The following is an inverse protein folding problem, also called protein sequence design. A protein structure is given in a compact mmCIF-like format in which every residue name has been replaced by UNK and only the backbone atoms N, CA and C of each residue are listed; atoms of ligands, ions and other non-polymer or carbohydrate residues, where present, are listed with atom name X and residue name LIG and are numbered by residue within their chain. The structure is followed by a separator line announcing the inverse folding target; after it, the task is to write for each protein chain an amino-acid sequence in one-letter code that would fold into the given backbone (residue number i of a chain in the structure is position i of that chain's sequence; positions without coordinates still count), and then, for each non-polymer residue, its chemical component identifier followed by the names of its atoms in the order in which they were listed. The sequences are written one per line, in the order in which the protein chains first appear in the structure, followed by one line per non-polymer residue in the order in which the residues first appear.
data_IF_907875031374
#
_entry.id   IF_907875031374
#
_cell.length_a   1.000
_cell.length_b   1.000
_cell.length_c   1.000
_cell.angle_alpha   90.00
_cell.angle_beta   90.00
_cell.angle_gamma   90.00
#
_symmetry.space_group_name_H-M   'P 1'
#
loop_
_entity.id
_entity.type
_entity.pdbx_description
1 polymer ?
#
# COMPACT_ATOMS: atom_id res chain seq x y z
N UNK A 1 2.98 -29.15 17.37
CA UNK A 1 2.89 -28.13 16.14
C UNK A 1 1.98 -27.07 16.26
N UNK A 2 2.60 -25.99 17.37
CA UNK A 2 2.11 -24.86 17.55
C UNK A 2 1.83 -24.02 16.26
N UNK A 3 0.19 -23.90 16.16
CA UNK A 3 -0.55 -23.13 15.13
C UNK A 3 -0.27 -21.62 15.38
N UNK A 4 0.61 -21.03 14.31
CA UNK A 4 1.18 -19.37 14.36
C UNK A 4 -0.21 -18.44 14.49
N UNK A 5 -1.50 -19.18 14.35
CA UNK A 5 -2.79 -18.63 14.03
C UNK A 5 -4.10 -19.31 14.77
N UNK A 6 -3.82 -19.45 15.42
CA UNK A 6 -5.08 -20.35 16.93
C UNK A 6 -6.99 -19.10 16.57
N UNK A 7 -6.61 -18.15 15.91
CA UNK A 7 -7.14 -17.28 16.07
C UNK A 7 -7.15 -15.93 14.59
N UNK A 8 -6.43 -16.55 13.86
CA UNK A 8 -6.40 -15.72 12.51
C UNK A 8 -7.59 -15.01 11.72
N UNK A 9 -7.53 -13.60 11.75
CA UNK A 9 -8.52 -12.91 11.03
C UNK A 9 -7.91 -12.66 9.47
N UNK A 10 -8.51 -13.44 8.31
CA UNK A 10 -7.96 -13.34 7.06
C UNK A 10 -9.17 -12.16 6.09
N UNK A 11 -8.64 -11.43 5.71
CA UNK A 11 -9.85 -10.66 4.66
C UNK A 11 -8.79 -10.10 3.56
N UNK A 12 -9.54 -10.19 2.04
CA UNK A 12 -9.46 -9.85 0.66
C UNK A 12 -10.37 -8.77 0.46
N UNK A 13 -9.71 -7.50 0.19
CA UNK A 13 -10.68 -6.53 -0.53
C UNK A 13 -11.41 -5.50 0.66
N UNK A 14 -10.89 -6.16 2.01
CA UNK A 14 -11.37 -5.74 2.85
C UNK A 14 -12.85 -6.80 3.42
N UNK A 15 -12.76 -7.29 3.28
CA UNK A 15 -13.83 -8.60 3.20
C UNK A 15 -13.75 -9.67 3.83
N UNK A 16 -14.06 -10.36 5.08
CA UNK A 16 -13.66 -11.55 5.54
C UNK A 16 -13.48 -12.82 3.81
N UNK A 17 -12.41 -13.61 4.17
CA UNK A 17 -11.82 -14.44 3.46
C UNK A 17 -11.72 -15.48 3.90
N UNK A 18 -10.86 -16.88 3.42
CA UNK A 18 -10.77 -18.31 3.45
C UNK A 18 -9.66 -18.11 3.25
N UNK A 19 -8.57 -18.18 4.45
CA UNK A 19 -7.02 -18.23 4.15
C UNK A 19 -6.66 -19.56 2.95
N UNK A 20 -7.42 -20.94 3.42
CA UNK A 20 -7.25 -21.80 2.36
C UNK A 20 -8.01 -21.94 1.12
N UNK A 21 -8.72 -20.63 0.33
CA UNK A 21 -9.29 -20.68 -1.36
C UNK A 21 -8.80 -19.41 -1.34
N UNK A 22 -8.61 -18.58 -0.47
CA UNK A 22 -8.09 -17.06 -0.68
C UNK A 22 -6.45 -17.25 -2.08
N UNK A 23 -6.28 -15.76 -2.42
CA UNK A 23 -4.92 -15.41 -3.34
C UNK A 23 -3.90 -16.13 -2.74
N UNK A 24 -3.75 -15.85 -1.07
CA UNK A 24 -2.54 -16.34 -0.65
C UNK A 24 -2.09 -18.36 -0.11
N UNK A 25 -3.47 -18.52 -1.14
CA UNK A 25 -3.69 -20.24 -0.77
C UNK A 25 -3.51 -20.56 -2.24
N UNK A 26 -2.54 -20.05 -2.98
CA UNK A 26 -1.95 -20.30 -4.46
C UNK A 26 -1.00 -20.20 -4.40
N UNK A 27 -0.01 -20.80 -5.45
CA UNK A 27 1.54 -20.75 -5.81
C UNK A 27 1.34 -19.26 -6.66
N UNK A 28 2.03 -18.12 -6.53
CA UNK A 28 2.50 -17.17 -7.39
C UNK A 28 3.76 -17.35 -7.41
N UNK A 29 3.80 -16.50 -9.43
CA UNK A 29 5.34 -17.03 -9.68
C UNK A 29 5.62 -15.32 -9.18
N UNK A 30 6.27 -15.23 -8.15
CA UNK A 30 6.54 -13.57 -7.38
C UNK A 30 7.35 -13.04 -8.45
N UNK A 31 7.78 -12.16 -8.94
CA UNK A 31 8.72 -11.21 -9.60
C UNK A 31 9.31 -10.48 -8.97
N UNK A 32 8.75 -10.11 -8.48
CA UNK A 32 9.38 -8.82 -7.29
C UNK A 32 8.30 -8.84 -5.96
N UNK A 33 8.98 -8.49 -4.52
CA UNK A 33 8.54 -8.31 -3.46
C UNK A 33 9.09 -6.94 -2.82
N UNK A 34 8.30 -6.66 -1.87
CA UNK A 34 9.00 -5.18 -0.95
C UNK A 34 8.31 -5.54 0.35
N UNK A 35 9.25 -5.66 1.52
CA UNK A 35 8.76 -5.63 2.57
C UNK A 35 8.64 -4.43 3.13
N UNK A 36 7.80 -3.72 4.66
CA UNK A 36 7.87 -2.72 5.52
C UNK A 36 8.01 -3.47 6.60
N UNK A 37 8.49 -3.03 7.89
CA UNK A 37 7.98 -3.48 8.96
C UNK A 37 7.50 -2.02 10.33
N UNK A 38 6.61 -2.12 10.73
CA UNK A 38 6.04 -1.03 12.08
C UNK A 38 6.63 -1.90 13.36
N UNK A 39 7.21 -1.80 13.69
CA UNK A 39 7.99 -2.19 15.40
C UNK A 39 7.12 -1.95 16.34
N UNK A 40 6.22 -0.61 16.41
CA UNK A 40 5.62 0.25 17.31
C UNK A 40 4.23 -0.22 17.48
N UNK A 41 3.53 -1.04 16.23
CA UNK A 41 2.05 -1.59 15.71
C UNK A 41 2.17 -2.85 15.81
N UNK A 42 3.56 -3.55 15.65
CA UNK A 42 3.70 -5.13 15.32
C UNK A 42 3.53 -5.23 13.71
N UNK A 43 3.41 -4.36 13.14
CA UNK A 43 2.75 -4.44 11.83
C UNK A 43 3.61 -4.84 10.89
N UNK A 44 3.27 -5.43 10.11
CA UNK A 44 4.23 -5.22 8.41
C UNK A 44 3.49 -5.21 7.47
N UNK A 45 3.95 -5.13 5.90
CA UNK A 45 3.38 -4.71 4.84
C UNK A 45 4.11 -5.58 3.97
N UNK A 46 3.94 -5.93 2.89
CA UNK A 46 4.75 -6.75 1.39
C UNK A 46 3.95 -6.38 0.71
N UNK A 47 4.40 -5.74 -0.45
CA UNK A 47 4.04 -5.40 -1.52
C UNK A 47 4.42 -6.46 -2.85
N UNK A 48 3.94 -7.65 -3.16
CA UNK A 48 4.38 -8.14 -4.50
C UNK A 48 3.65 -8.14 -5.55
N UNK A 49 4.52 -8.20 -6.50
CA UNK A 49 4.08 -7.95 -8.47
C UNK A 49 4.11 -9.49 -9.08
N UNK A 50 3.46 -9.95 -9.46
CA UNK A 50 3.49 -11.12 -10.66
C UNK A 50 3.19 -10.96 -11.57
N UNK A 51 3.99 -11.23 -12.36
CA UNK A 51 3.56 -10.85 -13.91
C UNK A 51 3.56 -12.36 -14.91
N UNK A 52 2.94 -13.10 -14.01
CA UNK A 52 2.15 -14.08 -15.08
C UNK A 52 1.65 -13.57 -16.42
N UNK A 53 1.85 -14.35 -17.31
CA UNK A 53 1.50 -13.41 -18.59
C UNK A 53 -0.20 -14.34 -18.74
N UNK A 54 -0.59 -15.31 -17.91
CA UNK A 54 -1.87 -15.69 -17.82
C UNK A 54 -3.11 -14.64 -16.88
N UNK A 55 -2.24 -14.29 -16.12
CA UNK A 55 -3.02 -13.60 -14.51
C UNK A 55 -2.40 -12.81 -14.33
N UNK A 56 -1.73 -11.37 -13.87
CA UNK A 56 -1.15 -10.47 -13.47
C UNK A 56 -1.52 -10.40 -12.01
N UNK A 57 -0.59 -10.09 -10.97
CA UNK A 57 -1.65 -9.50 -9.76
C UNK A 57 -0.51 -8.58 -9.45
N UNK A 58 -0.82 -7.18 -8.88
CA UNK A 58 -0.03 -6.76 -7.53
C UNK A 58 -0.78 -7.07 -6.28
N UNK A 59 -0.33 -7.39 -5.20
CA UNK A 59 -0.82 -7.37 -4.40
C UNK A 59 -0.06 -6.61 -3.12
N UNK A 60 -0.92 -5.94 -2.35
CA UNK A 60 -0.60 -5.26 -0.93
C UNK A 60 -1.06 -6.33 0.15
N UNK A 61 -0.30 -6.94 0.81
CA UNK A 61 -0.64 -7.84 2.16
C UNK A 61 -0.07 -7.15 3.75
N UNK A 62 -0.84 -6.64 4.24
CA UNK A 62 -0.14 -6.16 5.57
C UNK A 62 -1.00 -7.17 6.66
N UNK A 63 0.08 -7.44 7.74
CA UNK A 63 0.40 -8.26 8.33
C UNK A 63 -0.04 -7.27 9.89
N UNK A 64 -0.75 -8.20 11.29
CA UNK A 64 -0.65 -7.60 12.14
C UNK A 64 -0.26 -9.08 13.47
N UNK A 65 0.25 -8.42 14.45
CA UNK A 65 0.57 -9.20 14.97
C UNK A 65 0.69 -8.13 16.51
N UNK A 66 1.72 -9.36 17.27
CA UNK A 66 2.12 -9.34 18.81
C UNK A 66 3.82 -9.34 18.90
N UNK A 67 4.43 -9.38 17.70
CA UNK A 67 5.32 -10.21 18.02
C UNK A 67 5.94 -11.48 17.94
N UNK A 68 4.73 -12.38 18.79
CA UNK A 68 4.90 -13.84 18.72
C UNK A 68 4.20 -14.56 17.48
N UNK A 69 2.43 -14.12 17.54
CA UNK A 69 1.58 -14.54 17.06
C UNK A 69 1.40 -13.42 15.76
N UNK A 70 1.02 -14.26 14.79
CA UNK A 70 0.05 -13.00 13.70
C UNK A 70 -1.69 -13.24 14.13
N UNK A 71 -2.37 -12.22 14.18
CA UNK A 71 -3.80 -12.08 14.33
C UNK A 71 -4.21 -11.56 13.80
N UNK A 72 -4.09 -11.17 12.42
CA UNK A 72 -4.39 -10.54 11.20
C UNK A 72 -3.96 -10.65 9.89
N UNK A 73 -4.11 -10.80 8.93
CA UNK A 73 -3.89 -10.93 7.61
C UNK A 73 -4.52 -10.09 6.83
N UNK A 74 -4.64 -8.99 5.89
CA UNK A 74 -5.46 -7.99 5.04
C UNK A 74 -4.68 -8.14 3.68
N UNK A 75 -5.45 -8.94 2.88
CA UNK A 75 -4.88 -8.94 1.59
C UNK A 75 -5.48 -7.74 0.54
N UNK A 76 -5.10 -6.66 -0.11
CA UNK A 76 -5.63 -6.21 -1.58
C UNK A 76 -5.00 -6.98 -2.24
N UNK A 77 -5.79 -7.31 -3.45
CA UNK A 77 -5.65 -8.16 -5.02
C UNK A 77 -6.12 -7.14 -6.04
N UNK A 78 -4.96 -6.45 -6.60
CA UNK A 78 -5.61 -5.69 -7.79
C UNK A 78 -4.95 -5.99 -8.89
N UNK A 79 -5.52 -6.39 -10.12
CA UNK A 79 -5.61 -7.25 -10.93
C UNK A 79 -6.96 -6.82 -12.20
N UNK A 80 -6.64 -7.38 -13.27
CA UNK A 80 -7.26 -7.03 -14.81
C UNK A 80 -8.67 -6.20 -14.19
N UNK A 81 -9.04 -5.52 -14.80
CA UNK A 81 -10.33 -4.56 -14.67
C UNK A 81 -10.43 -4.02 -13.65
N UNK A 82 -9.34 -3.69 -12.40
CA UNK A 82 -9.24 -2.73 -11.62
C UNK A 82 -8.92 -1.12 -12.07
N UNK A 83 -8.84 -0.22 -11.30
CA UNK A 83 -8.68 1.38 -11.80
C UNK A 83 -7.19 1.43 -12.15
N UNK A 84 -7.18 2.16 -13.07
CA UNK A 84 -5.30 2.25 -13.33
C UNK A 84 -4.21 0.94 -13.16
N UNK A 85 -4.61 -0.60 -12.70
CA UNK A 85 -3.96 -1.58 -12.95
C UNK A 85 -2.97 -1.50 -13.95
N UNK A 86 -1.76 -2.20 -13.69
CA UNK A 86 -0.60 -2.11 -14.41
C UNK A 86 0.47 -2.79 -13.70
N UNK A 87 0.70 -3.98 -13.53
CA UNK A 87 1.57 -4.93 -12.79
C UNK A 87 2.97 -4.87 -13.50
N UNK A 88 3.01 -4.49 -15.50
CA UNK A 88 4.37 -4.20 -15.89
C UNK A 88 4.62 -3.02 -15.53
N UNK A 89 3.92 -2.20 -15.55
CA UNK A 89 4.31 -0.46 -15.00
C UNK A 89 5.05 -0.82 -13.69
N UNK A 90 4.58 -1.30 -12.74
CA UNK A 90 4.47 -1.35 -11.49
C UNK A 90 5.78 -1.61 -11.16
N UNK A 91 6.14 -2.67 -11.86
CA UNK A 91 7.53 -3.69 -11.97
C UNK A 91 8.60 -2.76 -12.89
N UNK A 92 8.37 -1.85 -13.35
CA UNK A 92 9.28 -1.00 -13.95
C UNK A 92 9.88 -0.52 -13.05
N UNK A 93 9.01 0.45 -12.72
CA UNK A 93 9.09 1.65 -11.40
C UNK A 93 10.13 1.29 -10.60
N UNK A 94 9.06 0.18 -9.73
CA UNK A 94 9.97 -0.31 -8.65
C UNK A 94 11.60 -1.07 -9.23
N UNK A 95 11.90 -1.39 -10.60
CA UNK A 95 12.93 -1.49 -10.54
C UNK A 95 13.96 -0.44 -10.75
N UNK A 96 13.47 1.26 -10.58
CA UNK A 96 14.15 2.08 -10.55
C UNK A 96 14.26 2.50 -9.26
N UNK A 97 13.99 2.13 -8.37
CA UNK A 97 14.15 2.86 -7.08
C UNK A 97 15.12 1.94 -6.15
N UNK A 98 15.51 2.47 -5.29
CA UNK A 98 16.75 2.22 -4.28
C UNK A 98 16.03 1.91 -2.78
N UNK A 99 16.29 0.99 -2.42
CA UNK A 99 15.23 -0.02 -0.77
C UNK A 99 16.31 0.00 0.52
N UNK A 100 17.47 1.12 0.16
CA UNK A 100 18.55 0.76 1.47
C UNK A 100 17.43 1.27 2.49
N UNK A 101 18.45 0.80 3.63
CA UNK A 101 18.15 1.28 4.80
C UNK A 101 18.95 2.60 5.10
N UNK A 102 17.90 3.25 5.67
CA UNK A 102 18.52 4.63 6.03
C UNK A 102 19.78 4.78 7.14
N UNK A 103 20.94 5.50 6.84
CA UNK A 103 21.31 5.54 7.96
C UNK A 103 20.65 6.38 9.54
N UNK A 104 20.97 5.99 10.43
CA UNK A 104 20.64 5.89 11.66
C UNK A 104 20.26 7.78 12.48
N UNK A 105 21.33 8.50 11.37
CA UNK A 105 21.58 9.67 11.89
C UNK A 105 20.52 10.31 10.62
N UNK A 106 20.20 9.93 9.36
CA UNK A 106 19.06 10.31 8.66
C UNK A 106 17.84 9.83 8.59
N UNK A 107 17.33 9.36 9.90
CA UNK A 107 16.12 8.25 9.65
C UNK A 107 15.19 9.39 10.15
N UNK A 108 14.06 9.71 9.32
CA UNK A 108 13.02 10.92 10.22
C UNK A 108 12.24 9.95 10.89
N UNK A 109 11.83 10.54 11.85
CA UNK A 109 10.78 9.98 13.01
C UNK A 109 9.55 9.20 12.75
N UNK A 110 8.62 8.40 13.06
CA UNK A 110 7.88 7.72 12.52
C UNK A 110 6.57 8.97 11.95
N UNK A 111 6.24 9.91 13.24
CA UNK A 111 5.11 10.45 13.07
C UNK A 111 5.60 11.81 11.55
N UNK A 112 7.19 11.72 11.53
CA UNK A 112 7.28 12.71 9.58
C UNK A 112 6.82 12.00 9.15
N UNK A 113 7.51 10.88 8.73
CA UNK A 113 6.90 9.81 7.69
C UNK A 113 5.28 9.38 7.72
N UNK A 114 4.74 9.14 8.92
CA UNK A 114 3.22 9.16 8.77
C UNK A 114 2.44 10.25 8.26
N UNK A 115 3.10 11.69 8.64
CA UNK A 115 2.41 12.94 8.33
C UNK A 115 2.63 13.23 6.92
N UNK A 116 3.93 12.67 6.41
CA UNK A 116 4.33 12.41 4.89
C UNK A 116 2.63 12.28 3.58
N UNK A 117 2.85 10.58 4.60
CA UNK A 117 1.71 10.04 3.84
C UNK A 117 0.27 10.43 4.11
N UNK A 118 -0.05 10.86 5.62
CA UNK A 118 -1.40 12.07 5.64
C UNK A 118 -1.90 12.98 4.91
N UNK A 119 -0.75 13.76 4.80
CA UNK A 119 -0.90 14.76 3.50
C UNK A 119 -1.04 14.81 1.74
N UNK A 120 -0.62 13.51 1.70
CA UNK A 120 -1.58 13.09 0.18
C UNK A 120 -2.90 12.39 0.29
N UNK A 121 -3.40 11.77 1.52
CA UNK A 121 -5.20 11.58 1.39
C UNK A 121 -5.69 12.81 1.95
N UNK A 122 -5.16 14.11 2.98
CA UNK A 122 -5.83 15.16 3.35
C UNK A 122 -6.10 15.66 1.82
N UNK A 123 -4.95 15.62 0.78
CA UNK A 123 -4.84 16.86 -0.15
C UNK A 123 -6.40 16.16 -0.89
N UNK A 124 -6.76 15.29 -1.21
CA UNK A 124 -8.17 15.23 -1.66
C UNK A 124 -9.00 15.76 -1.50
N UNK A 125 -9.18 16.24 0.10
CA UNK A 125 -10.45 16.76 0.92
C UNK A 125 -9.77 18.64 1.19
N UNK A 126 -8.62 19.09 0.66
CA UNK A 126 -8.49 20.37 1.19
C UNK A 126 -7.13 20.84 -0.05
N UNK A 127 -7.09 21.53 -0.92
CA UNK A 127 -6.42 22.09 -2.17
C UNK A 127 -5.04 22.51 -1.21
N UNK A 128 -5.28 23.40 0.05
CA UNK A 128 -4.15 23.98 0.67
C UNK A 128 -2.93 23.22 1.49
N UNK A 129 -3.15 21.98 1.32
CA UNK A 129 -2.19 20.99 2.00
C UNK A 129 -1.18 20.37 0.92
N UNK A 130 -0.04 20.86 1.42
CA UNK A 130 0.78 20.51 0.62
C UNK A 130 1.46 19.00 0.79
N UNK A 131 1.79 18.66 -0.44
CA UNK A 131 2.52 17.08 -0.90
C UNK A 131 3.80 17.48 -0.60
N UNK A 132 4.80 16.57 -0.12
CA UNK A 132 6.30 16.47 -0.24
C UNK A 132 6.95 15.83 -1.68
N UNK A 133 5.97 14.90 -1.93
CA UNK A 133 6.81 14.05 -2.88
C UNK A 133 5.44 13.26 -3.89
N UNK A 134 5.30 12.81 -5.34
CA UNK A 134 4.69 12.37 -5.93
C UNK A 134 4.17 11.19 -5.68
N UNK A 135 2.73 10.35 -5.64
CA UNK A 135 2.65 9.28 -5.61
C UNK A 135 3.13 8.45 -6.97
N UNK A 136 2.69 7.18 -7.16
CA UNK A 136 3.28 5.66 -7.84
C UNK A 136 2.70 6.32 -9.40
N UNK A 137 2.22 7.67 -9.88
CA UNK A 137 2.36 8.03 -11.06
C UNK A 137 3.47 8.94 -11.44
N UNK A 138 4.34 8.32 -12.33
CA UNK A 138 5.01 9.82 -12.71
C UNK A 138 4.49 10.24 -13.75
N UNK A 139 4.07 11.86 -13.06
CA UNK A 139 3.34 12.68 -13.43
C UNK A 139 4.00 13.74 -13.88
N UNK A 140 4.93 13.89 -13.89
CA UNK A 140 6.26 15.00 -14.44
C UNK A 140 6.33 14.14 -16.17
N UNK A 141 5.44 14.47 -17.07
CA UNK A 141 5.37 13.43 -18.61
C UNK A 141 6.71 14.09 -19.36
N UNK A 142 7.23 15.40 -18.64
CA UNK A 142 8.56 16.48 -19.44
C UNK A 142 9.93 15.74 -18.83
N UNK A 143 9.93 15.32 -17.68
CA UNK A 143 11.34 15.01 -16.86
C UNK A 143 11.62 16.44 -16.33
N UNK A 144 11.00 17.15 -15.98
CA UNK A 144 11.73 18.46 -15.32
C UNK A 144 12.16 18.18 -14.38
N UNK A 145 11.72 17.37 -13.53
CA UNK A 145 11.68 16.91 -11.65
C UNK A 145 10.96 18.25 -11.16
N UNK A 146 10.05 18.15 -11.76
CA UNK A 146 9.09 19.13 -10.77
C UNK A 146 8.22 18.47 -10.16
N UNK A 147 7.48 18.65 -9.08
CA UNK A 147 6.44 17.78 -8.19
C UNK A 147 5.29 18.45 -9.60
N UNK A 148 4.16 17.62 -9.56
CA UNK A 148 3.02 17.76 -10.75
C UNK A 148 2.00 17.15 -9.82
N UNK A 149 2.23 16.41 -8.65
CA UNK A 149 1.47 15.54 -7.73
C UNK A 149 0.42 16.55 -7.27
N UNK A 150 -0.05 17.44 -7.57
CA UNK A 150 -0.92 18.31 -7.27
C UNK A 150 -2.27 18.43 -8.77
N UNK A 151 -1.60 17.76 -9.79
CA UNK A 151 -2.83 18.36 -11.37
C UNK A 151 -3.62 17.04 -10.83
N UNK A 152 -4.96 17.66 -11.37
CA UNK A 152 -6.22 16.89 -11.62
C UNK A 152 -6.67 16.01 -10.13
N UNK A 153 -6.14 16.44 -9.59
CA UNK A 153 -7.04 15.74 -8.19
C UNK A 153 -8.01 16.42 -7.32
N UNK A 154 -9.00 15.48 -7.46
CA UNK A 154 -10.23 16.22 -6.44
C UNK A 154 -9.93 17.07 -5.15
N UNK A 155 -10.73 17.68 -4.40
CA UNK A 155 -10.98 18.97 -3.22
C UNK A 155 -12.30 18.35 -2.42
N UNK A 156 -12.78 17.26 -2.75
CA UNK A 156 -13.55 17.61 -1.87
C UNK A 156 -14.19 15.82 -1.63
N UNK A 157 -13.25 15.19 -1.87
CA UNK A 157 -12.95 13.75 -0.95
C UNK A 157 -12.31 13.55 0.35
N UNK A 158 -12.97 13.04 1.12
CA UNK A 158 -12.24 13.09 2.24
C UNK A 158 -12.00 11.18 2.68
N UNK A 159 -10.94 10.90 2.17
CA UNK A 159 -10.60 9.58 2.79
C UNK A 159 -10.13 8.82 4.11
N UNK A 160 -10.43 7.55 4.17
CA UNK A 160 -11.18 7.50 5.56
C UNK A 160 -10.64 6.07 6.07
N UNK A 161 -10.46 5.44 6.60
CA UNK A 161 -10.09 4.22 7.70
C UNK A 161 -8.90 3.43 7.35
N UNK A 162 -7.98 4.68 7.50
CA UNK A 162 -6.36 4.78 7.01
C UNK A 162 -6.19 3.89 8.41
N UNK A 163 -5.24 2.53 8.13
CA UNK A 163 -4.90 1.80 8.84
C UNK A 163 -3.50 1.72 8.52
N UNK A 164 -2.12 1.95 9.13
CA UNK A 164 -0.78 2.23 8.72
C UNK A 164 -0.33 1.20 9.02
N UNK A 165 1.42 1.28 8.24
CA UNK A 165 2.64 0.31 8.16
C UNK A 165 3.35 1.53 8.25
N UNK A 166 4.79 1.83 9.13
CA UNK A 166 5.37 2.80 9.14
C UNK A 166 6.99 1.84 9.29
N UNK A 167 7.36 2.63 8.55
CA UNK A 167 8.92 1.72 8.89
C UNK A 167 9.77 2.90 8.49
N UNK A 168 10.69 3.05 10.05
CA UNK A 168 11.61 4.55 10.15
C UNK A 168 12.75 4.03 9.16
N UNK A 169 13.21 2.53 9.19
CA UNK A 169 14.25 2.31 8.25
C UNK A 169 14.55 2.21 7.25
N UNK A 170 13.38 2.44 6.18
CA UNK A 170 12.94 2.90 4.95
C UNK A 170 12.83 4.07 4.27
N UNK A 171 11.99 4.87 5.87
CA UNK A 171 11.81 6.18 5.98
C UNK A 171 9.98 5.77 4.87
N UNK A 172 9.67 4.91 5.31
CA UNK A 172 8.43 4.57 4.23
C UNK A 172 6.90 4.31 5.15
N UNK A 173 5.95 4.47 4.39
CA UNK A 173 4.73 4.60 4.91
C UNK A 173 3.47 3.88 4.07
N UNK A 174 3.09 2.93 4.74
CA UNK A 174 2.19 2.18 3.45
C UNK A 174 0.90 2.48 4.46
N UNK A 175 -0.84 3.05 3.92
CA UNK A 175 -1.91 3.53 4.30
C UNK A 175 -3.08 2.19 3.96
N UNK A 176 -3.54 1.73 4.14
CA UNK A 176 -4.68 1.16 4.03
C UNK A 176 -6.18 1.79 4.02
N UNK A 177 -6.65 2.28 3.12
CA UNK A 177 -7.61 3.15 3.08
C UNK A 177 -8.78 2.59 2.57
N UNK A 178 -10.41 3.33 3.22
CA UNK A 178 -11.12 3.30 2.39
C UNK A 178 -11.34 4.71 1.64
N UNK A 179 -11.06 4.56 0.36
CA UNK A 179 -11.21 5.95 -0.98
C UNK A 179 -12.65 5.43 -1.70
N UNK A 180 -13.68 6.91 -0.97
CA UNK A 180 -14.90 7.36 -1.60
C UNK A 180 -15.03 7.74 -2.85
N UNK A 181 -15.75 6.77 -3.84
CA UNK A 181 -15.59 7.24 -5.19
C UNK A 181 -14.66 6.77 -5.87
N UNK A 182 -13.52 5.92 -5.78
CA UNK A 182 -12.64 5.50 -6.38
C UNK A 182 -13.05 4.73 -7.60
N UNK A 183 -13.92 3.69 -6.75
CA UNK A 183 -15.03 2.90 -7.69
C UNK A 183 -16.72 3.34 -7.87
N UNK A 184 -16.40 4.05 -9.00
CA UNK A 184 -18.09 5.23 -9.16
C UNK A 184 -19.37 4.03 -9.25
N UNK A 185 -19.15 2.85 -9.19
CA UNK A 185 -20.53 2.13 -9.20
C UNK A 185 -20.84 1.91 -7.64
N UNK A 186 -19.81 2.26 -6.49
CA UNK A 186 -19.85 2.11 -5.31
C UNK A 186 -20.28 2.91 -4.75
N UNK A 187 -21.33 3.08 -3.54
CA UNK A 187 -21.41 3.87 -2.25
C UNK A 187 -20.73 3.82 -1.41
N UNK A 188 -19.56 3.05 -0.93
CA UNK A 188 -18.71 2.63 0.08
C UNK A 188 -18.03 2.98 -0.51
N UNK A 189 -16.85 3.69 0.53
CA UNK A 189 -15.76 3.99 -0.13
C UNK A 189 -14.55 2.45 -0.28
N UNK A 190 -14.29 2.59 -1.44
CA UNK A 190 -13.50 1.32 -2.00
C UNK A 190 -12.03 0.87 -1.05
N UNK A 191 -11.63 -0.13 -1.12
CA UNK A 191 -10.49 -0.80 -0.67
C UNK A 191 -8.85 -0.60 -1.29
N UNK A 192 -8.34 0.23 -0.98
CA UNK A 192 -6.99 1.22 -1.55
C UNK A 192 -6.27 0.85 0.01
#
# INVERSE_FOLDING_TARGET
TSTLFPNLTYTEQFKPANISTGILSNPLNITQYRSILDDVLCTAFTEITVLDPSHPYVLGVRVVGDGSYISKIETLVSDAGDWLFNATGTALYNSWETWGAIPLEERDSREVIQAAGDAYFDRFGNLNVTVPLEGGAYTDAARTNGSTCHLGLPSAIKVVDRRYVVDVVYGAVNIYVGFPGLDRASKEPAPD
#
